data_IF_623749183148
#
_entry.id   IF_623749183148
#
_cell.length_a   1.000
_cell.length_b   1.000
_cell.length_c   1.000
_cell.angle_alpha   90.00
_cell.angle_beta   90.00
_cell.angle_gamma   90.00
#
_symmetry.space_group_name_H-M   'P 1'
#
loop_
_entity.id
_entity.type
_entity.pdbx_description
1 polymer ?
#
# COMPACT_ATOMS: atom_id res chain seq x y z
N UNK A 1 7.15 -15.83 5.68
CA UNK A 1 6.85 -15.14 6.71
C UNK A 1 5.82 -15.96 7.67
N UNK A 2 6.88 -15.57 8.78
CA UNK A 2 5.67 -16.52 10.00
C UNK A 2 4.75 -16.02 10.15
N UNK A 3 4.09 -16.68 11.51
CA UNK A 3 2.82 -16.21 11.90
C UNK A 3 2.88 -14.57 13.29
N UNK A 4 4.12 -14.82 13.66
CA UNK A 4 4.98 -13.57 14.15
C UNK A 4 5.40 -12.52 13.67
N UNK A 5 6.10 -12.67 11.93
CA UNK A 5 6.63 -11.61 11.31
C UNK A 5 4.88 -11.06 11.12
N UNK A 6 3.98 -11.41 10.45
CA UNK A 6 2.79 -11.25 9.70
C UNK A 6 2.13 -10.51 10.91
N UNK A 7 2.07 -10.62 12.31
CA UNK A 7 1.28 -9.51 13.45
C UNK A 7 1.80 -8.35 13.71
N UNK A 8 3.35 -8.69 13.56
CA UNK A 8 4.19 -7.47 14.13
C UNK A 8 4.23 -6.67 12.26
N UNK A 9 4.40 -7.12 11.31
CA UNK A 9 3.44 -6.74 10.03
C UNK A 9 2.71 -5.67 10.72
N UNK A 10 1.26 -5.94 11.05
CA UNK A 10 -0.16 -5.96 10.78
C UNK A 10 -0.24 -4.67 12.27
N UNK A 11 0.80 -4.94 13.43
CA UNK A 11 1.01 -3.92 14.66
C UNK A 11 1.49 -2.43 13.74
N UNK A 12 2.63 -2.48 13.11
CA UNK A 12 3.45 -1.72 11.93
C UNK A 12 2.83 -0.91 11.25
N UNK A 13 1.51 -1.09 10.53
CA UNK A 13 0.52 -0.89 9.58
C UNK A 13 -0.03 0.01 10.41
N UNK A 14 -1.30 -0.30 11.57
CA UNK A 14 -1.70 0.40 11.77
C UNK A 14 -1.16 1.50 12.85
N UNK A 15 0.05 1.13 13.58
CA UNK A 15 0.68 2.28 14.06
C UNK A 15 1.79 3.45 13.06
N UNK A 16 1.44 3.16 11.71
CA UNK A 16 2.05 3.76 10.49
C UNK A 16 0.68 4.95 9.66
N UNK A 17 0.20 3.62 9.74
CA UNK A 17 -1.35 4.41 9.34
C UNK A 17 -2.27 5.79 10.47
N UNK A 18 -1.91 5.38 11.65
CA UNK A 18 -2.40 6.51 12.49
C UNK A 18 -1.43 7.91 12.60
N UNK A 19 -0.35 7.01 12.19
CA UNK A 19 0.93 8.61 12.14
C UNK A 19 0.99 9.52 10.75
N UNK A 20 0.32 8.44 9.59
CA UNK A 20 0.09 9.43 7.92
C UNK A 20 -1.07 9.91 8.16
N UNK A 21 -2.25 9.49 9.10
CA UNK A 21 -3.58 10.18 9.84
C UNK A 21 -3.30 11.46 10.27
N UNK A 22 -2.62 11.45 10.94
CA UNK A 22 -2.34 12.98 11.86
C UNK A 22 -1.62 13.66 10.75
N UNK A 23 -0.18 13.20 10.34
CA UNK A 23 0.35 14.09 9.63
C UNK A 23 0.01 14.66 8.76
N UNK A 24 -0.53 13.83 7.59
CA UNK A 24 -0.98 14.48 5.99
C UNK A 24 -2.96 14.33 5.79
N UNK A 25 -3.55 14.08 7.37
CA UNK A 25 -5.15 14.07 6.73
C UNK A 25 -5.64 13.32 5.90
N UNK A 26 -4.57 12.22 6.13
CA UNK A 26 -5.47 10.42 5.05
C UNK A 26 -7.20 10.43 5.61
N UNK A 27 -7.78 10.28 4.23
CA UNK A 27 -9.30 9.82 4.62
C UNK A 27 -9.56 8.45 4.03
N UNK A 28 -8.29 7.83 3.42
CA UNK A 28 -8.66 6.09 3.46
C UNK A 28 -7.29 5.96 3.46
N UNK A 29 -6.97 4.40 2.52
CA UNK A 29 -5.79 3.83 2.43
C UNK A 29 -5.80 2.49 1.39
N UNK A 30 -4.97 2.43 0.92
CA UNK A 30 -4.82 1.56 -0.14
C UNK A 30 -3.10 0.63 0.57
N UNK A 31 -4.08 -0.81 0.89
CA UNK A 31 -2.99 -1.22 1.51
C UNK A 31 -2.97 -2.63 0.54
N UNK A 32 -1.66 -3.05 0.45
CA UNK A 32 -0.96 -4.51 -0.47
C UNK A 32 0.38 -4.93 -0.71
N UNK A 33 0.41 -6.26 -1.00
CA UNK A 33 1.20 -7.11 -1.14
C UNK A 33 1.26 -7.82 -2.54
N UNK A 34 2.48 -7.56 -3.47
CA UNK A 34 2.59 -8.61 -4.71
C UNK A 34 3.68 -9.60 -4.17
N UNK A 35 3.18 -10.99 -4.34
CA UNK A 35 4.05 -11.80 -4.58
C UNK A 35 4.06 -13.08 -5.32
N UNK A 36 5.28 -12.38 -5.69
CA UNK A 36 5.83 -13.65 -7.07
C UNK A 36 5.91 -12.47 -7.92
N UNK A 37 6.61 -13.07 -9.19
CA UNK A 37 7.00 -12.09 -10.51
C UNK A 37 5.48 -12.43 -10.84
N UNK A 38 4.75 -12.97 -11.06
CA UNK A 38 3.27 -13.18 -11.97
C UNK A 38 2.35 -12.03 -11.24
N UNK A 39 2.92 -11.95 -9.92
CA UNK A 39 1.72 -10.62 -9.45
C UNK A 39 2.05 -9.38 -9.46
N UNK A 40 3.25 -9.16 -10.42
CA UNK A 40 3.79 -8.10 -10.49
C UNK A 40 4.89 -7.72 -9.24
N UNK A 41 5.50 -8.65 -8.83
CA UNK A 41 6.82 -8.08 -8.04
C UNK A 41 7.70 -7.91 -8.43
N UNK A 42 8.57 -6.54 -8.26
CA UNK A 42 9.67 -6.34 -8.71
C UNK A 42 10.85 -6.32 -7.62
N UNK A 43 10.62 -5.85 -6.79
CA UNK A 43 11.67 -6.05 -5.24
C UNK A 43 11.16 -7.59 -4.44
N UNK A 44 11.99 -8.38 -4.95
CA UNK A 44 11.99 -9.87 -3.69
C UNK A 44 12.60 -9.86 -2.51
N UNK A 45 11.68 -8.71 -1.73
CA UNK A 45 12.07 -8.83 -0.51
C UNK A 45 10.28 -8.58 0.11
N UNK A 46 9.98 -8.90 1.72
CA UNK A 46 8.73 -8.74 2.03
C UNK A 46 8.55 -7.13 2.12
N UNK A 47 7.58 -6.87 2.02
CA UNK A 47 7.25 -5.36 1.97
C UNK A 47 5.83 -5.10 1.81
N UNK A 48 4.67 -4.55 2.04
CA UNK A 48 3.60 -3.79 2.05
C UNK A 48 3.81 -2.73 1.93
N UNK A 49 2.86 -2.49 0.51
CA UNK A 49 2.46 -0.60 0.55
C UNK A 49 1.34 -0.65 1.22
N UNK A 50 1.56 1.25 1.79
CA UNK A 50 0.93 1.70 2.58
C UNK A 50 0.55 2.79 1.92
N UNK A 51 -0.75 3.02 1.63
CA UNK A 51 -0.93 4.15 0.68
C UNK A 51 -2.33 5.25 1.07
N UNK A 52 -1.92 6.24 1.80
CA UNK A 52 -2.48 7.20 2.13
C UNK A 52 -3.49 8.12 0.90
N UNK A 53 -4.66 7.94 1.06
CA UNK A 53 -5.86 8.32 -0.32
C UNK A 53 -6.81 9.67 0.77
N UNK A 54 -6.54 10.59 -0.16
CA UNK A 54 -7.72 11.99 -0.36
C UNK A 54 -8.96 11.92 -1.45
N UNK A 55 -10.16 12.56 -1.00
CA UNK A 55 -11.21 12.44 -1.73
C UNK A 55 -9.95 13.71 -2.83
N UNK A 56 -10.88 12.60 -4.31
CA UNK A 56 -10.51 13.63 -5.61
C UNK A 56 -8.83 13.43 -6.02
N UNK A 57 -8.00 12.96 -5.03
CA UNK A 57 -6.63 12.86 -5.20
C UNK A 57 -6.23 11.60 -6.67
N UNK A 58 -7.36 11.42 -6.80
CA UNK A 58 -7.48 10.01 -8.31
C UNK A 58 -8.62 10.06 -9.17
N UNK A 59 -8.75 10.54 -10.44
CA UNK A 59 -9.80 10.31 -10.99
C UNK A 59 -10.84 9.13 -11.31
N UNK A 60 -10.21 8.49 -10.96
CA UNK A 60 -11.08 7.11 -10.90
C UNK A 60 -10.23 6.33 -9.56
N UNK A 61 -10.87 6.49 -8.21
CA UNK A 61 -10.22 5.01 -7.58
C UNK A 61 -10.58 4.00 -7.52
N UNK A 62 -10.75 3.28 -8.24
CA UNK A 62 -11.01 1.92 -8.44
C UNK A 62 -10.09 1.57 -9.47
N UNK A 63 -9.88 -0.11 -9.35
CA UNK A 63 -8.56 -0.71 -9.83
C UNK A 63 -7.43 -1.42 -9.59
N UNK A 64 -7.75 -1.47 -7.45
CA UNK A 64 -6.97 -1.67 -6.80
C UNK A 64 -5.35 -1.09 -6.78
N UNK A 65 -4.81 -1.89 -5.61
CA UNK A 65 -3.20 -1.25 -5.37
C UNK A 65 -2.37 -1.32 -6.27
N UNK A 66 -2.64 -1.75 -7.50
CA UNK A 66 -1.72 -1.47 -8.50
C UNK A 66 -2.48 0.01 -9.83
N UNK A 67 -3.52 0.43 -9.42
CA UNK A 67 -4.18 1.84 -10.07
C UNK A 67 -4.06 2.93 -9.54
N UNK A 68 -3.18 2.96 -7.86
CA UNK A 68 -3.53 4.21 -7.40
C UNK A 68 -2.23 5.26 -7.70
N UNK A 69 -1.63 4.93 -8.81
CA UNK A 69 -0.63 6.09 -9.02
C UNK A 69 -0.53 5.74 -10.48
N UNK A 70 -1.53 6.24 -11.56
CA UNK A 70 -1.70 5.84 -12.70
C UNK A 70 -1.30 5.78 -13.76
N UNK A 71 -0.44 6.85 -13.35
CA UNK A 71 0.79 7.42 -14.49
C UNK A 71 2.44 6.76 -14.03
N UNK A 72 1.89 6.10 -12.76
CA UNK A 72 3.39 5.44 -12.40
C UNK A 72 3.16 4.00 -12.22
N UNK A 73 2.05 3.26 -12.68
CA UNK A 73 2.00 1.58 -12.94
C UNK A 73 3.16 0.65 -13.24
N UNK A 74 3.50 1.34 -14.45
CA UNK A 74 4.41 1.01 -14.95
C UNK A 74 5.76 1.45 -14.91
N UNK A 75 6.35 0.34 -13.95
CA UNK A 75 7.52 0.52 -13.62
C UNK A 75 8.72 0.18 -14.75
N UNK A 76 8.83 0.89 -15.95
CA UNK A 76 9.67 1.26 -17.24
C UNK A 76 10.68 2.24 -16.88
#
# INVERSE_FOLDING_TARGET
MTKAERKAIEELLDLSKDNLTEKFHAEAYNIGINVGKAAGQTVFHCHVHLIPRHQGDVKNPTGGVRGVIPEKQNYR
#
